data_IF_075589692447
#
_entry.id   IF_075589692447
#
_cell.length_a   1.000
_cell.length_b   1.000
_cell.length_c   1.000
_cell.angle_alpha   90.00
_cell.angle_beta   90.00
_cell.angle_gamma   90.00
#
_symmetry.space_group_name_H-M   'P 1'
#
loop_
_entity.id
_entity.type
_entity.pdbx_description
1 polymer ?
#
# COMPACT_ATOMS: atom_id res chain seq x y z
N UNK A 1 40.27 -18.94 -3.80
CA UNK A 1 39.29 -18.59 -3.04
C UNK A 1 39.01 -19.41 -1.78
N UNK A 2 39.02 -18.71 -0.48
CA UNK A 2 38.76 -19.83 0.72
C UNK A 2 37.88 -20.60 0.48
N UNK A 3 37.34 -21.50 1.01
CA UNK A 3 35.99 -22.23 0.88
C UNK A 3 35.52 -21.39 2.50
N UNK A 4 34.55 -20.36 2.03
CA UNK A 4 33.57 -19.89 2.96
C UNK A 4 32.49 -20.83 3.78
N UNK A 5 33.06 -21.28 5.10
CA UNK A 5 31.96 -22.12 5.93
C UNK A 5 30.49 -22.22 5.58
N UNK A 6 29.75 -23.15 5.27
CA UNK A 6 28.36 -22.80 4.88
C UNK A 6 28.06 -22.51 6.21
N UNK A 7 27.53 -21.21 5.85
CA UNK A 7 26.48 -20.44 7.31
C UNK A 7 25.59 -21.70 7.49
N UNK A 8 25.51 -21.86 8.41
CA UNK A 8 24.35 -22.74 9.51
C UNK A 8 23.07 -22.22 9.24
N UNK A 9 21.60 -23.00 8.94
CA UNK A 9 20.72 -22.15 8.73
C UNK A 9 20.34 -21.74 9.75
N UNK A 10 20.08 -20.57 10.50
CA UNK A 10 19.19 -19.87 11.55
C UNK A 10 18.00 -19.16 11.10
N UNK A 11 17.15 -20.04 12.20
CA UNK A 11 15.82 -18.78 12.35
C UNK A 11 15.94 -17.65 13.80
N UNK A 12 14.95 -16.93 12.96
CA UNK A 12 15.25 -15.69 14.14
C UNK A 12 13.69 -15.65 14.56
N UNK A 13 13.88 -15.24 15.89
CA UNK A 13 12.41 -15.44 15.99
C UNK A 13 12.29 -14.44 17.19
N UNK A 14 11.48 -13.41 17.39
CA UNK A 14 11.64 -12.24 18.28
C UNK A 14 12.63 -12.08 18.91
N UNK A 15 13.48 -11.19 17.87
CA UNK A 15 15.12 -11.25 18.43
C UNK A 15 15.73 -11.94 18.37
N UNK A 16 16.05 -13.33 19.00
CA UNK A 16 16.72 -14.04 19.27
C UNK A 16 16.88 -15.42 17.76
N UNK A 17 18.16 -15.98 17.77
CA UNK A 17 18.65 -16.46 16.73
C UNK A 17 18.62 -18.07 17.54
N UNK A 18 17.98 -18.85 16.58
CA UNK A 18 17.80 -20.23 16.96
C UNK A 18 18.78 -20.93 15.62
N UNK A 19 19.73 -21.95 15.64
CA UNK A 19 20.57 -23.02 14.44
C UNK A 19 19.28 -23.65 14.55
N UNK A 20 19.22 -24.19 13.44
CA UNK A 20 18.01 -25.53 12.72
C UNK A 20 19.00 -26.49 12.57
N UNK A 21 20.25 -26.49 12.72
CA UNK A 21 20.97 -27.77 13.12
C UNK A 21 21.17 -28.74 13.79
N UNK A 22 21.04 -27.59 15.00
CA UNK A 22 21.05 -28.30 16.59
C UNK A 22 19.23 -28.64 17.10
N UNK A 23 18.17 -28.72 15.78
CA UNK A 23 16.81 -29.02 16.38
C UNK A 23 16.89 -30.28 16.34
N UNK A 24 16.06 -30.77 16.81
CA UNK A 24 14.77 -32.23 16.43
C UNK A 24 14.51 -32.23 15.43
N UNK A 25 14.29 -33.36 14.15
CA UNK A 25 13.58 -33.50 13.13
C UNK A 25 12.05 -32.72 13.42
N UNK A 26 11.32 -33.26 14.58
CA UNK A 26 9.96 -32.26 14.59
C UNK A 26 9.98 -30.81 14.90
N UNK A 27 10.98 -30.60 15.20
CA UNK A 27 11.32 -28.97 15.97
C UNK A 27 12.22 -28.35 14.46
N UNK A 28 12.71 -28.94 13.50
CA UNK A 28 13.08 -28.15 11.80
C UNK A 28 11.20 -28.34 11.39
N UNK A 29 10.80 -28.97 11.42
CA UNK A 29 9.48 -29.24 10.53
C UNK A 29 8.70 -27.75 11.18
N UNK A 30 8.40 -27.82 12.64
CA UNK A 30 8.11 -26.33 12.86
C UNK A 30 8.49 -25.54 12.57
N UNK A 31 9.94 -25.28 12.43
CA UNK A 31 10.76 -24.19 12.36
C UNK A 31 10.75 -23.42 10.35
N UNK A 32 10.40 -24.94 9.70
CA UNK A 32 10.19 -24.55 8.34
C UNK A 32 8.75 -23.81 7.91
N UNK A 33 7.69 -24.46 9.29
CA UNK A 33 6.31 -23.59 8.78
C UNK A 33 5.96 -22.45 9.16
N UNK A 34 7.04 -22.15 10.61
CA UNK A 34 7.33 -20.79 10.88
C UNK A 34 8.03 -19.68 9.99
N UNK A 35 8.89 -20.14 9.37
CA UNK A 35 9.79 -19.70 8.61
C UNK A 35 8.89 -19.30 7.27
N UNK A 36 8.23 -20.47 6.72
CA UNK A 36 7.15 -20.22 5.41
C UNK A 36 6.06 -18.74 5.91
N UNK A 37 5.82 -18.96 6.94
CA UNK A 37 4.68 -18.02 7.18
C UNK A 37 4.90 -17.01 7.55
N UNK A 38 6.09 -16.62 8.29
CA UNK A 38 6.82 -15.43 8.23
C UNK A 38 7.32 -14.38 7.09
N UNK A 39 7.45 -15.47 6.08
CA UNK A 39 7.86 -14.73 4.88
C UNK A 39 6.54 -14.19 4.10
N UNK A 40 5.24 -14.96 3.99
CA UNK A 40 4.07 -15.00 3.47
C UNK A 40 3.28 -13.79 4.03
N UNK A 41 3.15 -13.89 5.75
CA UNK A 41 3.18 -12.54 6.43
C UNK A 41 3.45 -11.38 5.91
N UNK A 42 5.06 -11.41 5.63
CA UNK A 42 5.94 -10.33 5.72
C UNK A 42 5.36 -9.75 4.20
N UNK A 43 4.94 -10.44 2.89
CA UNK A 43 4.42 -10.17 1.63
C UNK A 43 3.51 -9.63 2.20
N UNK A 44 1.95 -9.70 2.82
CA UNK A 44 1.05 -9.54 2.75
C UNK A 44 1.38 -8.09 3.71
N UNK A 45 1.87 -7.61 4.34
CA UNK A 45 1.80 -6.75 5.19
C UNK A 45 2.74 -5.63 4.34
N UNK A 46 3.84 -5.88 3.14
CA UNK A 46 3.89 -4.93 2.32
C UNK A 46 3.11 -4.62 1.07
N UNK A 47 2.04 -5.71 0.87
CA UNK A 47 1.08 -5.43 -0.16
C UNK A 47 -0.12 -4.48 0.33
N UNK A 48 -0.59 -4.44 1.26
CA UNK A 48 -1.18 -3.58 2.51
C UNK A 48 -1.10 -2.20 2.41
N UNK A 49 0.39 -2.33 2.69
CA UNK A 49 1.32 -0.94 2.86
C UNK A 49 1.19 0.06 1.41
N UNK A 50 1.51 -0.72 0.24
CA UNK A 50 1.70 -0.38 -0.99
C UNK A 50 0.28 -0.12 -1.38
N UNK A 51 -0.73 -0.83 -1.00
CA UNK A 51 -2.26 -0.86 -1.42
C UNK A 51 -2.33 0.97 -0.80
N UNK A 52 -2.53 1.21 0.82
CA UNK A 52 -2.26 2.21 1.48
C UNK A 52 -2.00 3.69 0.44
N UNK A 53 -0.57 3.44 0.32
CA UNK A 53 0.01 4.75 0.14
C UNK A 53 -0.70 4.83 -1.63
N UNK A 54 -1.50 3.82 -2.60
CA UNK A 54 -1.88 3.94 -3.51
C UNK A 54 -3.49 4.36 -3.28
N UNK A 55 -4.28 4.01 -2.08
CA UNK A 55 -5.25 4.81 -1.53
C UNK A 55 -5.54 6.48 -1.54
N UNK A 56 -4.04 6.84 -0.52
CA UNK A 56 -3.44 8.27 -0.69
C UNK A 56 -3.58 8.78 -1.55
N UNK A 57 -2.59 8.03 -2.44
CA UNK A 57 -2.61 9.26 -3.71
C UNK A 57 -4.11 9.39 -4.79
N UNK A 58 -4.99 8.61 -4.67
CA UNK A 58 -5.86 8.56 -5.28
C UNK A 58 -7.17 9.52 -4.61
N UNK A 59 -7.22 9.57 -3.30
CA UNK A 59 -8.00 10.30 -2.72
C UNK A 59 -7.60 11.94 -2.86
N UNK A 60 -5.77 12.01 -2.78
CA UNK A 60 -5.72 13.62 -3.46
C UNK A 60 -6.27 13.53 -5.17
N UNK A 61 -5.93 12.94 -6.11
CA UNK A 61 -6.69 12.77 -7.35
C UNK A 61 -7.80 13.47 -7.32
N UNK A 62 -8.56 12.84 -6.22
CA UNK A 62 -10.01 13.17 -6.58
C UNK A 62 -10.57 13.77 -5.81
N UNK A 63 -10.21 14.62 -5.38
CA UNK A 63 -9.82 16.26 -4.83
C UNK A 63 -9.85 17.17 -5.63
N UNK A 64 -8.95 17.16 -6.69
CA UNK A 64 -8.21 17.74 -8.15
C UNK A 64 -9.30 17.75 -8.56
N UNK A 65 -9.88 16.55 -9.16
CA UNK A 65 -11.08 16.46 -9.91
C UNK A 65 -12.73 16.71 -9.51
N UNK A 66 -12.83 16.63 -8.16
CA UNK A 66 -13.84 17.51 -7.75
C UNK A 66 -13.91 18.86 -7.97
N UNK A 67 -13.12 19.44 -7.40
CA UNK A 67 -12.83 20.63 -7.52
C UNK A 67 -12.92 21.85 -9.02
N UNK A 68 -12.03 20.69 -9.42
CA UNK A 68 -12.35 21.23 -10.99
C UNK A 68 -13.55 21.17 -12.15
N UNK A 69 -14.70 20.15 -11.64
CA UNK A 69 -15.67 19.68 -12.14
C UNK A 69 -16.46 20.18 -11.38
N UNK A 70 -16.77 20.86 -9.96
CA UNK A 70 -17.81 21.67 -9.54
C UNK A 70 -17.11 23.18 -9.94
N UNK A 71 -16.03 23.60 -10.22
CA UNK A 71 -16.15 25.09 -10.56
C UNK A 71 -16.46 25.03 -12.88
N UNK A 72 -16.45 24.18 -13.11
CA UNK A 72 -16.85 23.71 -14.50
C UNK A 72 -18.24 23.75 -14.72
N UNK A 73 -18.94 23.59 -13.69
CA UNK A 73 -20.45 23.61 -13.83
C UNK A 73 -20.69 24.28 -13.01
N UNK A 74 -20.14 25.50 -12.52
CA UNK A 74 -20.65 26.82 -11.89
C UNK A 74 -20.73 27.53 -13.33
N UNK A 75 -19.53 27.77 -13.70
CA UNK A 75 -19.27 28.66 -15.44
C UNK A 75 -20.17 28.19 -16.60
N UNK A 76 -20.31 26.64 -16.40
CA UNK A 76 -21.23 25.92 -17.18
C UNK A 76 -22.52 26.62 -16.89
N UNK A 77 -23.00 27.01 -16.13
CA UNK A 77 -24.41 27.41 -15.19
C UNK A 77 -24.58 28.89 -15.23
N UNK A 78 -23.63 29.25 -15.09
CA UNK A 78 -23.84 31.09 -15.16
C UNK A 78 -23.57 31.36 -16.90
N UNK A 79 -23.04 30.83 -17.94
CA UNK A 79 -22.87 31.04 -19.12
C UNK A 79 -24.18 30.43 -19.39
N UNK A 80 -24.98 29.42 -18.77
CA UNK A 80 -26.64 29.49 -19.47
C UNK A 80 -27.72 29.86 -18.89
N UNK A 81 -27.17 31.23 -17.95
CA UNK A 81 -28.31 31.60 -17.28
C UNK A 81 -28.11 32.94 -18.69
N UNK A 82 -29.66 32.97 -19.43
CA UNK A 82 -29.79 34.40 -20.22
C UNK A 82 -29.71 35.55 -19.57
N UNK A 83 -29.25 36.72 -20.24
CA UNK A 83 -29.09 37.43 -19.89
C UNK A 83 -30.24 38.61 -20.09
N UNK A 84 -31.35 38.11 -18.63
CA UNK A 84 -32.59 39.33 -17.90
C UNK A 84 -32.31 40.15 -17.44
N UNK A 85 -31.43 41.76 -18.50
CA UNK A 85 -31.23 43.13 -18.18
C UNK A 85 -30.53 43.42 -19.27
N UNK A 86 -31.29 44.10 -19.88
CA UNK A 86 -32.18 45.07 -19.70
C UNK A 86 -33.22 45.66 -20.91
N UNK A 87 -34.62 45.59 -21.10
CA UNK A 87 -35.15 45.96 -22.35
C UNK A 87 -36.55 46.40 -21.47
N UNK A 88 -36.48 46.82 -20.43
CA UNK A 88 -37.66 47.41 -20.20
C UNK A 88 -36.92 49.30 -19.69
N UNK A 89 -36.63 49.90 -20.22
CA UNK A 89 -36.40 51.02 -20.58
C UNK A 89 -36.54 51.59 -21.91
N UNK A 90 -37.66 51.56 -22.32
CA UNK A 90 -38.12 52.51 -23.70
C UNK A 90 -39.93 52.82 -23.58
#
# INVERSE_FOLDING_TARGET
>A
MAKKEKEKPVLNLDGKEYVIEDMTDSQKELAAEVALYQNHVSDVQNKLNTNAFMRQQLIECEKVFVEKHQKGVMELKKALEPEVVEAEVS
#
